data_IF_375952754514
#
_entry.id   IF_375952754514
#
_cell.length_a   1.000
_cell.length_b   1.000
_cell.length_c   1.000
_cell.angle_alpha   90.00
_cell.angle_beta   90.00
_cell.angle_gamma   90.00
#
_symmetry.space_group_name_H-M   'P 1'
#
loop_
_entity.id
_entity.type
_entity.pdbx_description
1 polymer ?
#
# COMPACT_ATOMS: atom_id res chain seq x y z
N UNK A 1 18.27 9.76 -38.85
CA UNK A 1 16.86 9.20 -38.00
C UNK A 1 16.05 8.97 -38.54
N UNK A 2 15.01 8.15 -38.45
CA UNK A 2 13.84 7.71 -39.22
C UNK A 2 12.69 8.44 -38.76
N UNK A 3 11.82 8.45 -39.41
CA UNK A 3 10.24 8.61 -38.77
C UNK A 3 9.72 7.98 -37.68
N UNK A 4 10.16 7.09 -38.17
CA UNK A 4 9.32 5.68 -37.12
C UNK A 4 9.89 5.84 -36.03
N UNK A 5 11.13 6.21 -35.81
CA UNK A 5 12.14 6.10 -34.27
C UNK A 5 11.55 7.29 -33.33
N UNK A 6 11.07 8.79 -34.51
CA UNK A 6 10.57 9.83 -33.83
C UNK A 6 9.62 9.31 -32.86
N UNK A 7 8.58 8.57 -33.79
CA UNK A 7 7.29 8.67 -33.73
C UNK A 7 7.27 7.62 -31.95
N UNK A 8 8.45 6.44 -32.25
CA UNK A 8 8.55 5.39 -31.16
C UNK A 8 8.83 6.25 -29.90
N UNK A 9 10.12 7.42 -30.02
CA UNK A 9 10.49 8.10 -29.32
C UNK A 9 9.30 9.05 -28.71
N UNK A 10 8.41 9.83 -28.85
CA UNK A 10 7.00 10.43 -28.62
C UNK A 10 6.21 9.41 -28.00
N UNK A 11 5.98 7.93 -28.17
CA UNK A 11 5.22 7.11 -27.45
C UNK A 11 5.58 6.88 -26.30
N UNK A 12 6.88 6.62 -26.17
CA UNK A 12 7.53 6.34 -24.81
C UNK A 12 7.12 7.36 -23.60
N UNK A 13 7.80 8.34 -24.26
CA UNK A 13 8.05 10.00 -23.49
C UNK A 13 6.26 9.97 -23.30
N UNK A 14 5.45 9.92 -23.92
CA UNK A 14 3.88 10.07 -23.35
C UNK A 14 3.48 9.22 -22.34
N UNK A 15 3.76 8.15 -22.82
CA UNK A 15 3.35 7.18 -21.59
C UNK A 15 4.50 7.26 -20.12
N UNK A 16 5.09 7.75 -20.50
CA UNK A 16 5.93 8.10 -19.06
C UNK A 16 5.81 9.14 -18.28
N UNK A 17 5.61 10.23 -19.09
CA UNK A 17 4.41 11.38 -18.10
C UNK A 17 3.35 10.81 -17.96
N UNK A 18 2.72 10.25 -18.37
CA UNK A 18 1.11 9.97 -17.63
C UNK A 18 1.48 8.86 -16.20
N UNK A 19 2.50 8.08 -16.29
CA UNK A 19 2.66 7.18 -15.00
C UNK A 19 3.36 7.76 -13.84
N UNK A 20 4.24 9.34 -14.60
CA UNK A 20 4.85 9.96 -13.22
C UNK A 20 3.70 10.93 -13.13
N UNK A 21 2.80 11.17 -13.80
CA UNK A 21 1.96 12.40 -13.34
C UNK A 21 0.74 11.61 -12.22
N UNK A 22 0.73 10.73 -12.24
CA UNK A 22 -0.47 10.05 -11.22
C UNK A 22 0.07 10.06 -9.73
N UNK A 23 -0.54 10.64 -9.12
CA UNK A 23 -0.55 11.08 -7.57
C UNK A 23 -0.92 9.29 -7.16
N UNK A 24 -0.31 8.51 -7.51
CA UNK A 24 -0.35 7.39 -6.50
C UNK A 24 -0.58 7.00 -4.94
N UNK A 25 -0.94 7.48 -4.34
CA UNK A 25 -0.78 7.47 -2.41
C UNK A 25 -1.17 5.59 -2.83
N UNK A 26 0.05 5.03 -2.19
CA UNK A 26 0.29 3.59 -1.88
C UNK A 26 -0.88 3.14 -0.89
N UNK A 27 -2.26 3.10 -1.44
CA UNK A 27 -3.22 3.04 -0.74
C UNK A 27 -4.55 2.38 -1.21
N UNK A 28 -4.35 1.52 -1.91
CA UNK A 28 -5.14 0.70 -2.62
C UNK A 28 -6.28 -0.08 -1.97
N UNK A 29 -6.47 0.40 -0.57
CA UNK A 29 -7.58 -0.47 0.45
C UNK A 29 -8.59 0.87 0.10
N UNK A 30 -9.97 0.44 0.38
CA UNK A 30 -10.54 1.19 -0.03
C UNK A 30 -11.01 2.38 0.87
N UNK A 31 -10.95 3.55 1.19
CA UNK A 31 -11.42 4.62 2.26
C UNK A 31 -12.05 4.20 3.22
N UNK A 32 -13.08 3.70 2.88
CA UNK A 32 -14.06 2.88 3.94
C UNK A 32 -13.72 1.46 4.72
N UNK A 33 -12.73 1.33 4.20
CA UNK A 33 -11.93 -0.15 5.00
C UNK A 33 -11.48 0.27 6.02
N UNK A 34 -11.22 1.56 6.34
CA UNK A 34 -10.99 2.42 7.46
C UNK A 34 -11.72 3.68 8.15
N UNK A 35 -12.58 3.62 8.23
CA UNK A 35 -13.30 5.01 8.91
C UNK A 35 -13.18 5.84 9.58
N UNK A 36 -12.24 6.87 8.79
CA UNK A 36 -11.74 7.71 10.34
C UNK A 36 -11.35 9.32 9.56
N UNK A 37 -11.12 10.27 10.49
CA UNK A 37 -10.45 11.57 9.69
C UNK A 37 -9.58 11.57 8.95
N UNK A 38 -8.34 11.20 9.13
CA UNK A 38 -7.69 11.05 8.28
C UNK A 38 -7.62 9.68 7.13
N UNK A 39 -7.01 9.40 5.56
CA UNK A 39 -6.62 8.33 5.15
C UNK A 39 -5.15 7.65 5.88
N UNK A 40 -5.38 6.49 5.79
CA UNK A 40 -3.64 6.36 6.14
C UNK A 40 -3.87 6.03 7.18
N UNK A 41 -4.46 6.02 8.33
CA UNK A 41 -3.79 5.93 10.07
C UNK A 41 -4.60 4.64 10.73
N UNK A 42 -3.60 3.99 11.56
CA UNK A 42 -4.83 2.60 12.45
C UNK A 42 -5.35 3.69 13.44
N UNK A 43 -6.45 3.07 13.96
CA UNK A 43 -7.16 3.63 14.76
C UNK A 43 -6.48 3.35 16.03
N UNK A 44 -5.24 4.50 16.25
CA UNK A 44 -5.01 4.45 17.52
C UNK A 44 -5.68 5.71 18.36
N UNK A 45 -6.39 4.52 19.58
CA UNK A 45 -7.13 5.59 20.38
C UNK A 45 -5.79 6.62 20.85
N UNK A 46 -6.22 7.75 21.79
CA UNK A 46 -5.34 8.51 22.34
C UNK A 46 -4.40 8.05 23.12
N UNK A 47 -4.39 6.79 23.26
CA UNK A 47 -3.58 6.06 24.11
C UNK A 47 -1.79 5.60 23.06
N UNK A 48 -1.16 6.00 23.77
CA UNK A 48 0.16 5.27 23.29
C UNK A 48 0.55 4.02 23.34
N UNK A 49 1.11 3.78 21.96
CA UNK A 49 1.50 2.39 22.04
C UNK A 49 2.80 1.45 23.32
N UNK A 50 1.91 0.48 24.13
CA UNK A 50 2.37 -0.20 24.82
C UNK A 50 3.99 -0.36 24.38
N UNK A 51 5.36 -0.66 24.66
CA UNK A 51 6.39 -1.68 25.18
C UNK A 51 6.03 -2.90 24.76
N UNK A 52 6.52 -3.49 23.89
CA UNK A 52 6.41 -4.65 23.23
C UNK A 52 6.94 -5.62 24.73
N UNK A 53 7.58 -5.34 25.51
CA UNK A 53 8.01 -5.77 26.98
C UNK A 53 7.06 -6.39 28.02
N UNK A 54 6.04 -5.07 28.08
CA UNK A 54 5.32 -4.83 29.01
C UNK A 54 3.67 -5.59 28.43
N UNK A 55 3.58 -6.17 26.96
CA UNK A 55 2.24 -6.28 26.96
C UNK A 55 1.96 -7.58 28.04
N UNK A 56 0.48 -7.65 28.36
CA UNK A 56 -0.12 -8.85 29.01
C UNK A 56 -0.83 -9.87 27.82
N UNK A 57 -0.51 -9.84 26.75
CA UNK A 57 -0.86 -10.55 25.84
C UNK A 57 0.15 -10.90 24.82
N UNK A 58 0.27 -12.14 24.56
CA UNK A 58 0.72 -12.44 23.39
C UNK A 58 0.21 -12.99 22.23
N UNK A 59 1.02 -12.37 21.01
CA UNK A 59 -0.04 -12.89 19.73
C UNK A 59 0.82 -13.97 18.75
N UNK A 60 0.25 -15.39 18.82
CA UNK A 60 0.73 -16.28 18.05
C UNK A 60 -0.09 -16.86 16.98
N UNK A 61 0.81 -17.13 16.01
CA UNK A 61 0.75 -17.26 14.65
C UNK A 61 0.82 -18.66 14.18
N UNK A 62 -0.48 -19.41 13.53
CA UNK A 62 -0.08 -20.44 13.00
C UNK A 62 0.98 -20.72 11.79
N UNK A 63 1.36 -19.70 10.92
CA UNK A 63 2.50 -19.87 10.18
C UNK A 63 3.09 -18.37 9.70
N UNK A 64 4.14 -19.00 9.37
CA UNK A 64 5.19 -17.61 9.14
C UNK A 64 4.93 -17.20 7.22
N UNK A 65 3.74 -17.82 6.85
CA UNK A 65 3.77 -18.09 5.79
C UNK A 65 2.45 -17.10 5.06
N UNK A 66 2.00 -16.64 3.78
CA UNK A 66 0.72 -16.58 3.65
C UNK A 66 0.10 -16.55 2.43
N UNK A 67 -0.68 -17.07 2.28
CA UNK A 67 -1.17 -17.80 0.62
C UNK A 67 -2.40 -18.06 0.81
N UNK A 68 -3.08 -16.74 -1.29
CA UNK A 68 -4.27 -17.11 -1.47
C UNK A 68 -5.49 -18.42 -0.88
N UNK A 69 -6.56 -18.14 0.08
CA UNK A 69 -7.22 -19.41 0.72
C UNK A 69 -6.76 -20.25 1.43
N UNK A 70 -5.38 -19.71 2.21
CA UNK A 70 -5.13 -20.19 3.80
C UNK A 70 -5.80 -19.37 4.92
N UNK A 71 -6.40 -20.26 5.86
CA UNK A 71 -6.52 -20.25 7.14
C UNK A 71 -5.33 -19.62 7.99
N UNK A 72 -5.48 -18.82 8.12
CA UNK A 72 -4.69 -17.80 9.69
C UNK A 72 -5.37 -18.35 10.77
N UNK A 73 -4.97 -18.55 12.08
CA UNK A 73 -5.43 -19.09 13.28
C UNK A 73 -4.48 -18.59 14.44
#
# INVERSE_FOLDING_TARGET
>A
MSRNHLEFLGMVMTIAMVIISVNGFPDGAPVDACVKDRPNQPYHGQVKPQPQNTSPYHIQQSTAQYAPGRQVS
#
